data_IF_847365958533
#
_entry.id   IF_847365958533
#
_cell.length_a   1.000
_cell.length_b   1.000
_cell.length_c   1.000
_cell.angle_alpha   90.00
_cell.angle_beta   90.00
_cell.angle_gamma   90.00
#
_symmetry.space_group_name_H-M   'P 1'
#
loop_
_entity.id
_entity.type
_entity.pdbx_description
1 polymer ?
#
# COMPACT_ATOMS: atom_id res chain seq x y z
N UNK A 1 0.64 7.06 11.45
CA UNK A 1 -0.37 6.74 10.18
C UNK A 1 -0.18 5.17 9.96
N UNK A 2 -1.49 4.74 9.95
CA UNK A 2 -1.95 2.77 9.13
C UNK A 2 -0.55 2.75 8.46
N UNK A 3 -0.28 1.79 8.86
CA UNK A 3 0.74 1.10 7.49
C UNK A 3 1.11 -0.20 7.80
N UNK A 4 1.27 -0.93 6.28
CA UNK A 4 1.24 -2.51 6.46
C UNK A 4 2.81 -2.17 5.51
N UNK A 5 3.85 -3.53 5.59
CA UNK A 5 4.89 -4.11 4.99
C UNK A 5 4.57 -5.00 4.60
N UNK A 6 4.60 -5.28 3.32
CA UNK A 6 4.49 -6.82 2.51
C UNK A 6 5.33 -7.68 2.06
N UNK A 7 5.54 -8.58 2.02
CA UNK A 7 6.85 -9.14 1.54
C UNK A 7 6.62 -9.32 -0.35
N UNK A 8 7.78 -8.80 -0.91
CA UNK A 8 7.90 -9.20 -2.16
C UNK A 8 8.49 -9.49 -2.64
N UNK A 9 9.06 -10.55 -3.39
CA UNK A 9 9.84 -11.43 -4.25
C UNK A 9 11.75 -10.36 -4.36
N UNK A 10 11.14 -9.33 -4.73
CA UNK A 10 12.30 -8.42 -5.05
C UNK A 10 12.10 -7.55 -3.63
N UNK A 11 11.47 -7.33 -3.16
CA UNK A 11 12.12 -6.52 -1.42
C UNK A 11 10.71 -6.41 -0.91
N UNK A 12 10.62 -6.03 0.06
CA UNK A 12 9.79 -5.55 1.18
C UNK A 12 9.37 -3.85 0.57
N UNK A 13 7.93 -3.81 0.47
CA UNK A 13 6.97 -2.86 0.29
C UNK A 13 6.23 -2.26 1.72
N UNK A 14 6.31 -0.96 2.03
CA UNK A 14 5.14 -0.61 2.67
C UNK A 14 4.79 0.22 2.17
N UNK A 15 3.22 0.43 2.75
CA UNK A 15 1.97 1.03 2.63
C UNK A 15 1.66 1.60 3.36
N UNK A 16 1.42 3.22 2.97
CA UNK A 16 0.81 4.12 4.39
C UNK A 16 -0.44 4.57 3.81
N UNK A 17 -1.21 4.93 4.83
CA UNK A 17 -2.92 5.43 5.02
C UNK A 17 -2.59 6.68 5.65
N UNK A 18 -3.96 7.30 5.11
CA UNK A 18 -4.14 8.20 6.13
C UNK A 18 -5.71 8.70 5.53
N UNK A 19 -6.42 9.05 6.65
CA UNK A 19 -7.44 9.51 5.62
C UNK A 19 -8.69 8.23 4.98
N UNK A 20 -8.30 7.66 4.73
CA UNK A 20 -9.08 6.37 3.97
C UNK A 20 -8.70 6.37 2.22
N UNK A 21 -7.37 7.26 2.58
CA UNK A 21 -6.49 7.32 1.07
C UNK A 21 -4.92 6.54 1.21
N UNK A 22 -4.42 5.88 0.20
CA UNK A 22 -3.03 5.65 0.29
C UNK A 22 -2.30 6.86 0.07
N UNK A 23 -1.53 7.38 0.95
CA UNK A 23 -0.74 7.90 0.80
C UNK A 23 0.78 8.05 0.37
N UNK A 24 1.15 7.13 0.48
CA UNK A 24 2.39 6.81 0.17
C UNK A 24 2.69 4.93 0.37
N UNK A 25 3.81 4.94 -1.08
CA UNK A 25 4.08 3.39 -1.10
C UNK A 25 5.89 3.23 -1.19
N UNK A 26 6.58 3.01 0.12
CA UNK A 26 7.74 2.84 0.26
C UNK A 26 8.46 1.37 0.20
N UNK A 27 10.05 1.64 -0.20
CA UNK A 27 10.44 0.59 -0.11
C UNK A 27 11.15 -0.06 1.21
N UNK A 28 11.47 -1.32 1.61
CA UNK A 28 11.46 -1.62 2.66
C UNK A 28 10.66 -2.10 3.79
N UNK A 29 11.04 -2.48 4.78
CA UNK A 29 10.21 -2.90 6.16
C UNK A 29 9.99 -1.45 7.22
N UNK A 30 9.19 -1.20 7.58
CA UNK A 30 8.73 0.04 8.38
C UNK A 30 8.39 -0.12 9.81
N UNK A 31 8.88 -1.44 10.01
CA UNK A 31 8.74 -1.45 11.66
C UNK A 31 7.92 -1.80 12.27
N UNK A 32 7.26 -1.50 13.29
CA UNK A 32 5.57 -1.68 14.09
C UNK A 32 4.52 -1.64 13.38
N UNK A 33 3.74 -2.42 12.78
CA UNK A 33 2.81 -2.53 12.04
C UNK A 33 1.60 -2.57 12.73
N UNK A 34 0.24 -2.37 12.72
CA UNK A 34 -0.77 -3.06 12.95
C UNK A 34 -0.91 -4.62 13.22
N UNK A 35 -1.54 -4.76 14.24
CA UNK A 35 -2.20 -5.93 14.32
C UNK A 35 -3.05 -6.99 13.19
N UNK A 36 -3.92 -5.74 12.77
CA UNK A 36 -4.85 -6.47 11.88
C UNK A 36 -4.34 -4.98 10.69
N UNK A 37 -4.49 -5.12 9.38
CA UNK A 37 -5.03 -3.66 8.61
C UNK A 37 -6.34 -3.39 8.43
N UNK A 38 -6.48 -2.28 8.55
CA UNK A 38 -7.35 -1.49 7.91
C UNK A 38 -8.46 -2.51 6.36
N UNK A 39 -9.38 -1.69 6.45
CA UNK A 39 -10.40 -3.01 4.80
C UNK A 39 -9.46 -2.11 3.69
N UNK A 40 -9.20 -1.03 3.74
CA UNK A 40 -8.13 0.13 2.37
C UNK A 40 -6.89 -0.77 2.27
N UNK A 41 -6.16 -0.98 3.60
CA UNK A 41 -4.68 -1.65 3.63
C UNK A 41 -4.99 -3.18 2.49
N UNK A 42 -5.93 -4.11 3.35
CA UNK A 42 -5.62 -5.71 3.00
C UNK A 42 -6.31 -5.76 1.82
N UNK A 43 -7.62 -4.41 0.91
CA UNK A 43 -7.99 -4.33 -0.51
C UNK A 43 -6.60 -4.12 -1.61
N UNK A 44 -5.91 -3.33 -0.89
CA UNK A 44 -4.68 -2.68 -1.53
C UNK A 44 -3.66 -3.78 -1.70
N UNK A 45 -3.40 -4.17 -0.54
CA UNK A 45 -2.61 -5.81 -0.50
C UNK A 45 -3.16 -6.49 -1.73
N UNK A 46 -4.23 -6.21 -1.74
CA UNK A 46 -4.77 -8.03 -2.71
C UNK A 46 -4.46 -7.72 -4.06
N UNK A 47 -4.71 -6.13 -4.66
CA UNK A 47 -4.51 -5.60 -5.64
C UNK A 47 -3.31 -5.62 -6.33
N UNK A 48 -2.07 -5.45 -5.14
CA UNK A 48 -0.73 -5.59 -5.59
C UNK A 48 -0.70 -7.04 -6.02
N UNK A 49 -0.55 -7.59 -5.00
CA UNK A 49 -0.54 -9.30 -4.87
C UNK A 49 -0.64 -9.71 -6.76
N UNK A 50 -2.28 -9.11 -6.88
CA UNK A 50 -3.02 -9.60 -8.32
C UNK A 50 -1.78 -8.97 -9.47
N UNK A 51 -1.44 -7.95 -9.41
CA UNK A 51 -0.42 -7.22 -10.10
C UNK A 51 0.59 -8.18 -10.43
N UNK A 52 1.44 -8.30 -9.19
CA UNK A 52 2.89 -9.06 -8.94
C UNK A 52 2.69 -10.61 -9.38
N UNK A 53 1.67 -11.24 -9.58
CA UNK A 53 1.61 -12.01 -10.36
C UNK A 53 1.42 -12.26 -11.83
N UNK A 54 1.13 -10.96 -12.59
CA UNK A 54 0.35 -10.63 -13.72
C UNK A 54 -0.63 -11.07 -14.07
N UNK A 55 -1.31 -11.06 -13.15
CA UNK A 55 -2.81 -11.08 -13.21
C UNK A 55 -3.64 -10.12 -13.70
N UNK A 56 -3.33 -8.83 -13.51
CA UNK A 56 -3.77 -7.69 -13.49
C UNK A 56 -2.73 -7.10 -14.32
N UNK A 57 -2.99 -5.94 -15.21
CA UNK A 57 -2.36 -5.01 -15.76
C UNK A 57 -2.73 -4.02 -15.45
N UNK A 58 -3.95 -3.34 -14.99
CA UNK A 58 -4.45 -2.33 -14.95
C UNK A 58 -5.43 -2.70 -13.67
N UNK A 59 -5.00 -1.67 -12.68
CA UNK A 59 -6.10 -1.33 -11.17
C UNK A 59 -5.75 0.17 -10.96
N UNK A 60 -6.77 0.69 -10.19
CA UNK A 60 -6.83 1.62 -9.30
C UNK A 60 -7.01 1.74 -7.93
N UNK A 61 -5.77 2.55 -7.52
CA UNK A 61 -6.07 2.76 -5.77
C UNK A 61 -6.45 3.97 -5.80
N UNK A 62 -6.87 4.23 -5.05
CA UNK A 62 -7.24 5.54 -3.64
C UNK A 62 -6.31 6.04 -3.22
N UNK A 63 -5.67 6.97 -4.58
CA UNK A 63 -4.18 7.74 -4.26
C UNK A 63 -5.21 8.80 -3.56
N UNK A 64 -4.64 9.14 -2.80
CA UNK A 64 -4.65 10.85 -1.89
C UNK A 64 -4.41 11.55 -2.69
N UNK A 65 -4.99 12.88 -3.58
CA UNK A 65 -4.25 13.38 -4.36
C UNK A 65 -3.75 14.85 -3.80
N UNK A 66 -2.37 14.39 -3.06
CA UNK A 66 -1.81 15.59 -1.96
C UNK A 66 -0.85 16.10 -3.33
N UNK A 67 -1.61 16.82 -4.08
CA UNK A 67 -0.33 17.81 -5.47
C UNK A 67 0.44 18.93 -3.83
N UNK A 68 1.09 18.65 -3.93
CA UNK A 68 2.20 19.75 -2.78
C UNK A 68 1.85 21.22 -4.24
N UNK A 69 1.12 21.98 -3.20
CA UNK A 69 1.09 23.07 -3.48
C UNK A 69 1.87 24.46 -2.06
N UNK A 70 3.28 24.27 -2.79
CA UNK A 70 4.40 25.28 -2.10
C UNK A 70 5.52 24.99 -2.23
#
# INVERSE_FOLDING_TARGET
>A
MPHVSIHHPADDITLFEEADAIVDIDKGWAGHQLNAPTHLLAETIHLLGACFRSALTTFDLPLASRWYSA
#
